data_IF_263550543569
#
_entry.id   IF_263550543569
#
_cell.length_a   1.000
_cell.length_b   1.000
_cell.length_c   1.000
_cell.angle_alpha   90.00
_cell.angle_beta   90.00
_cell.angle_gamma   90.00
#
_symmetry.space_group_name_H-M   'P 1'
#
loop_
_entity.id
_entity.type
_entity.pdbx_description
1 polymer ?
#
# COMPACT_ATOMS: atom_id res chain seq x y z
N UNK A 1 -4.56 12.99 2.52
CA UNK A 1 -2.78 13.49 1.70
C UNK A 1 -2.20 14.71 2.71
N UNK A 2 -2.51 15.88 2.17
CA UNK A 2 -2.16 17.32 2.44
C UNK A 2 -2.26 17.08 4.27
N UNK A 3 -3.07 16.62 4.89
CA UNK A 3 -2.84 16.90 6.42
C UNK A 3 -1.99 15.74 7.34
N UNK A 4 -1.37 14.60 6.53
CA UNK A 4 -0.39 13.78 7.18
C UNK A 4 1.04 14.23 6.63
N UNK A 5 0.93 15.32 5.66
CA UNK A 5 2.00 16.14 5.35
C UNK A 5 2.48 16.96 5.94
N UNK A 6 1.63 18.04 6.74
CA UNK A 6 1.39 18.55 8.13
C UNK A 6 1.96 18.26 9.09
N UNK A 7 1.07 16.72 9.37
CA UNK A 7 1.33 16.16 10.79
C UNK A 7 3.10 16.06 10.79
N UNK A 8 3.45 15.56 9.87
CA UNK A 8 4.79 15.14 9.43
C UNK A 8 6.07 16.17 9.64
N UNK A 9 5.73 17.32 8.68
CA UNK A 9 6.28 18.73 8.90
C UNK A 9 6.54 18.96 10.51
N UNK A 10 4.96 19.03 11.24
CA UNK A 10 5.09 19.63 12.33
C UNK A 10 6.08 18.50 13.17
N UNK A 11 6.29 17.45 13.10
CA UNK A 11 6.92 16.69 13.78
C UNK A 11 8.46 17.33 13.58
N UNK A 12 8.98 17.19 12.47
CA UNK A 12 9.88 17.74 11.94
C UNK A 12 10.67 19.15 12.24
N UNK A 13 9.55 20.01 12.45
CA UNK A 13 10.06 21.44 13.26
C UNK A 13 10.33 21.05 14.98
N UNK A 14 9.49 20.73 15.30
CA UNK A 14 9.59 19.76 17.13
C UNK A 14 11.16 19.16 17.53
N UNK A 15 11.57 18.14 15.92
CA UNK A 15 12.68 17.69 16.23
C UNK A 15 14.13 18.24 16.91
N UNK A 16 14.06 17.82 18.54
CA UNK A 16 15.12 17.84 18.93
C UNK A 16 16.77 18.07 18.60
N UNK A 17 16.91 17.13 17.50
CA UNK A 17 18.38 16.81 16.74
C UNK A 17 17.73 16.80 15.30
N UNK A 18 17.74 17.70 14.67
CA UNK A 18 17.41 17.58 13.60
C UNK A 18 18.25 17.00 12.65
N UNK A 19 18.36 16.49 11.90
CA UNK A 19 19.56 15.77 10.88
C UNK A 19 19.12 15.67 9.47
N UNK A 20 19.20 16.90 8.68
CA UNK A 20 18.68 17.36 7.04
C UNK A 20 19.22 16.16 6.29
N UNK A 21 20.26 15.48 6.77
CA UNK A 21 20.78 13.84 5.94
C UNK A 21 20.01 13.11 6.04
N UNK A 22 19.99 12.84 7.56
CA UNK A 22 19.02 11.40 7.46
C UNK A 22 17.26 11.79 7.32
N UNK A 23 17.09 13.03 7.24
CA UNK A 23 15.63 13.18 6.35
C UNK A 23 15.23 13.07 4.85
N UNK A 24 16.33 13.45 4.18
CA UNK A 24 16.40 13.25 2.90
C UNK A 24 16.92 11.42 2.86
N UNK A 25 17.50 10.78 3.56
CA UNK A 25 17.77 9.25 3.17
C UNK A 25 16.40 8.97 3.23
N UNK A 26 15.91 9.17 4.63
CA UNK A 26 14.36 8.55 4.85
C UNK A 26 13.23 8.75 3.68
N UNK A 27 13.10 9.91 3.32
CA UNK A 27 12.60 10.03 2.32
C UNK A 27 12.93 9.32 0.80
N UNK A 28 14.00 9.28 0.69
CA UNK A 28 14.56 8.17 -0.14
C UNK A 28 13.90 6.90 -0.18
N UNK A 29 14.09 6.43 0.81
CA UNK A 29 13.48 5.11 1.63
C UNK A 29 12.14 4.95 1.46
N UNK A 30 11.05 5.94 1.62
CA UNK A 30 9.76 6.16 1.58
C UNK A 30 9.43 5.66 0.06
N UNK A 31 10.15 6.68 -0.99
CA UNK A 31 10.57 6.58 -2.57
C UNK A 31 10.66 5.04 -3.00
N UNK A 32 11.67 4.46 -2.48
CA UNK A 32 12.06 3.28 -2.99
C UNK A 32 11.25 2.18 -2.62
N UNK A 33 10.61 2.36 -1.22
CA UNK A 33 9.55 1.30 -0.67
C UNK A 33 8.52 1.33 -1.37
N UNK A 34 7.83 2.46 -1.94
CA UNK A 34 6.68 3.13 -2.73
C UNK A 34 7.06 1.73 -4.36
N UNK A 35 8.22 2.67 -4.77
CA UNK A 35 8.46 1.90 -6.19
C UNK A 35 8.60 0.34 -6.15
N UNK A 36 8.58 -0.38 -4.94
CA UNK A 36 9.05 -2.04 -4.49
C UNK A 36 7.44 -2.12 -4.00
N UNK A 37 6.46 -1.54 -3.63
CA UNK A 37 5.24 -1.76 -3.55
C UNK A 37 4.61 -1.82 -4.86
N UNK A 38 4.49 -1.11 -5.63
CA UNK A 38 3.88 -1.15 -7.12
C UNK A 38 4.84 -1.95 -8.01
N UNK A 39 5.96 -2.18 -7.83
CA UNK A 39 6.61 -3.09 -8.86
C UNK A 39 6.38 -4.68 -8.40
N UNK A 40 5.75 -5.11 -7.51
CA UNK A 40 5.16 -6.36 -6.82
C UNK A 40 3.77 -6.41 -7.44
N UNK A 41 3.11 -5.34 -7.30
CA UNK A 41 1.65 -5.44 -7.48
C UNK A 41 1.59 -5.70 -8.88
N UNK A 42 2.55 -4.62 -10.06
CA UNK A 42 2.52 -5.12 -11.62
C UNK A 42 2.80 -6.83 -12.04
N UNK A 43 3.81 -7.21 -11.39
CA UNK A 43 4.19 -8.27 -11.39
C UNK A 43 3.06 -9.75 -11.16
N UNK A 44 2.73 -9.69 -10.26
CA UNK A 44 1.03 -10.14 -9.47
C UNK A 44 0.11 -9.64 -10.71
N UNK A 45 -0.16 -8.77 -11.40
CA UNK A 45 -1.44 -8.75 -12.01
C UNK A 45 -0.80 -9.01 -13.64
N UNK A 46 0.16 -8.69 -14.13
CA UNK A 46 0.61 -9.23 -15.33
C UNK A 46 0.90 -10.76 -15.48
N UNK A 47 1.22 -11.60 -15.09
CA UNK A 47 1.00 -12.74 -14.66
C UNK A 47 -0.41 -13.65 -14.52
N UNK A 48 -0.84 -13.34 -16.66
CA UNK A 48 -2.46 -14.49 -16.38
C UNK A 48 -2.69 -15.59 -16.31
N UNK A 49 -1.78 -15.85 -15.16
CA UNK A 49 -1.88 -17.38 -14.55
C UNK A 49 -2.53 -17.54 -13.59
N UNK A 50 -3.71 -18.46 -12.97
CA UNK A 50 -4.09 -18.42 -11.87
C UNK A 50 -2.86 -18.74 -10.94
N UNK A 51 -1.78 -18.16 -10.35
CA UNK A 51 -0.87 -18.15 -9.52
C UNK A 51 -1.59 -17.84 -7.95
N UNK A 52 -1.47 -18.46 -7.01
CA UNK A 52 -1.81 -17.99 -5.92
C UNK A 52 -1.00 -16.91 -5.64
N UNK A 53 -1.51 -16.32 -5.12
CA UNK A 53 -0.78 -14.77 -4.61
C UNK A 53 0.31 -14.90 -3.21
N UNK A 54 -0.57 -16.30 -2.58
CA UNK A 54 0.40 -16.48 -1.35
C UNK A 54 2.35 -17.15 -1.77
N UNK A 55 1.85 -17.76 -2.78
CA UNK A 55 3.24 -18.79 -3.71
C UNK A 55 4.17 -17.33 -4.50
N UNK A 56 3.87 -16.22 -4.86
CA UNK A 56 4.11 -15.32 -5.39
C UNK A 56 5.23 -14.11 -4.11
N UNK A 57 3.59 -14.22 -3.65
CA UNK A 57 4.90 -13.37 -1.75
C UNK A 57 6.02 -14.37 -1.32
N UNK A 58 5.61 -15.72 -1.16
CA UNK A 58 6.83 -16.14 -0.83
C UNK A 58 8.10 -16.07 -1.57
N UNK A 59 8.02 -16.32 -3.24
CA UNK A 59 9.16 -16.33 -3.48
C UNK A 59 9.76 -14.69 -3.26
N UNK A 60 9.27 -13.77 -3.36
CA UNK A 60 9.73 -12.15 -3.56
C UNK A 60 10.27 -11.79 -1.87
N UNK A 61 9.38 -12.85 -0.92
CA UNK A 61 10.17 -12.53 0.62
C UNK A 61 11.62 -13.46 1.25
N UNK A 62 11.81 -14.59 0.38
CA UNK A 62 13.01 -15.44 0.07
C UNK A 62 13.96 -14.17 -0.97
N UNK A 63 13.61 -13.71 -1.78
CA UNK A 63 14.89 -12.39 -2.70
C UNK A 63 14.88 -11.18 -1.24
N UNK A 64 13.93 -10.65 -1.01
CA UNK A 64 14.02 -9.99 0.37
C UNK A 64 15.44 -10.20 1.28
N UNK A 65 14.85 -11.31 1.53
CA UNK A 65 15.82 -11.87 2.80
C UNK A 65 17.49 -12.04 1.91
N UNK A 66 17.53 -12.58 0.93
CA UNK A 66 19.17 -12.62 0.60
C UNK A 66 19.43 -11.22 0.48
N UNK A 67 18.79 -10.23 -0.32
CA UNK A 67 19.06 -8.90 -0.54
C UNK A 67 19.52 -8.39 1.10
N UNK A 68 18.41 -8.11 1.57
CA UNK A 68 18.75 -7.10 2.51
C UNK A 68 19.98 -8.06 3.88
N UNK A 69 20.02 -8.79 3.78
CA UNK A 69 21.41 -9.81 4.17
C UNK A 69 22.29 -9.48 3.65
N UNK A 70 22.64 -9.29 2.22
CA UNK A 70 23.78 -9.39 1.71
C UNK A 70 23.65 -7.26 2.49
N UNK A 71 23.39 -6.79 2.03
CA UNK A 71 23.00 -5.16 2.45
C UNK A 71 23.55 -5.08 3.92
N UNK A 72 23.26 -5.98 4.67
CA UNK A 72 23.19 -5.78 6.38
C UNK A 72 24.74 -6.21 6.61
N UNK A 73 25.35 -6.91 5.96
CA UNK A 73 26.25 -8.27 6.23
C UNK A 73 27.76 -7.07 5.69
N UNK A 74 27.79 -6.25 4.25
CA UNK A 74 28.44 -5.45 3.88
C UNK A 74 28.59 -4.22 4.45
N UNK A 75 27.08 -3.22 4.96
CA UNK A 75 27.10 -1.59 5.22
C UNK A 75 26.96 -1.92 7.03
N UNK A 76 26.42 -2.55 6.95
CA UNK A 76 26.01 -2.42 8.75
C UNK A 76 26.84 -3.59 9.68
N UNK A 77 27.14 -4.33 9.38
CA UNK A 77 27.93 -5.35 10.44
C UNK A 77 29.27 -4.79 10.25
N UNK A 78 29.99 -4.07 9.63
CA UNK A 78 31.36 -3.63 9.75
C UNK A 78 31.16 -2.58 11.32
N UNK A 79 30.27 -1.58 10.56
CA UNK A 79 30.13 -0.60 11.96
C UNK A 79 29.43 -0.89 13.32
N UNK A 80 28.55 -1.93 13.11
CA UNK A 80 27.89 -2.40 14.58
C UNK A 80 28.58 -3.48 15.11
N UNK A 81 29.63 -4.09 14.38
CA UNK A 81 30.87 -4.57 15.31
C UNK A 81 31.62 -4.04 16.57
N UNK A 82 32.02 -2.56 15.72
CA UNK A 82 32.48 -1.75 16.32
C UNK A 82 31.99 -1.08 17.89
N UNK A 83 30.70 -0.87 17.64
CA UNK A 83 29.82 -0.02 18.58
C UNK A 83 28.91 -0.73 19.39
N UNK A 84 29.56 -2.04 19.53
CA UNK A 84 29.07 -3.52 20.49
C UNK A 84 28.68 -3.12 21.92
N UNK A 85 28.07 -2.36 22.43
CA UNK A 85 26.96 -2.10 23.60
C UNK A 85 25.69 -1.86 23.26
N UNK A 86 25.45 -2.86 23.86
CA UNK A 86 23.90 -2.90 24.20
C UNK A 86 22.92 -2.02 25.30
N UNK A 87 22.56 -0.59 24.65
CA UNK A 87 22.81 0.80 25.60
C UNK A 87 20.84 0.65 25.10
N UNK A 88 20.80 0.42 26.34
CA UNK A 88 19.15 1.06 26.16
C UNK A 88 18.57 2.48 26.24
N UNK A 89 18.86 2.77 25.34
CA UNK A 89 18.36 4.76 25.55
C UNK A 89 17.06 5.21 25.49
N UNK A 90 16.54 5.62 26.14
CA UNK A 90 15.22 5.36 26.08
C UNK A 90 14.66 6.71 26.23
N UNK A 91 15.77 8.03 26.56
CA UNK A 91 15.78 9.19 27.01
C UNK A 91 16.40 10.31 25.96
N UNK A 92 15.92 9.70 24.74
CA UNK A 92 15.97 10.92 23.83
C UNK A 92 14.67 12.13 23.98
N UNK A 93 15.70 13.45 24.45
CA UNK A 93 14.58 14.60 24.27
C UNK A 93 13.76 14.89 22.32
N UNK A 94 12.50 13.99 23.08
CA UNK A 94 11.39 14.52 22.14
C UNK A 94 10.54 15.96 22.46
N UNK A 95 10.47 16.57 22.02
CA UNK A 95 10.09 18.05 22.67
C UNK A 95 8.48 17.96 22.24
N UNK A 96 7.48 18.68 23.15
CA UNK A 96 6.45 18.06 22.83
C UNK A 96 5.37 18.88 21.78
N UNK A 97 6.23 19.02 20.99
CA UNK A 97 5.62 19.58 19.67
C UNK A 97 6.07 18.54 18.49
N UNK A 98 7.40 17.97 18.42
CA UNK A 98 7.50 16.40 17.85
C UNK A 98 7.04 15.47 18.11
N UNK A 99 5.83 15.03 19.28
CA UNK A 99 5.37 14.23 19.87
C UNK A 99 3.67 14.26 19.22
N UNK A 100 3.44 16.07 19.08
CA UNK A 100 2.29 15.88 18.69
C UNK A 100 1.86 16.07 17.25
N UNK A 101 3.08 16.44 16.29
CA UNK A 101 3.39 16.10 15.28
C UNK A 101 3.24 14.34 14.87
N UNK A 102 3.68 13.52 15.38
CA UNK A 102 3.50 12.29 15.09
C UNK A 102 2.84 12.06 15.59
N UNK A 103 2.19 12.23 16.63
CA UNK A 103 0.84 11.70 16.71
C UNK A 103 -0.67 12.15 15.96
N UNK A 104 -0.58 13.48 15.57
CA UNK A 104 -1.33 13.80 14.03
C UNK A 104 -1.24 13.08 13.01
N UNK A 105 -0.03 12.94 12.54
CA UNK A 105 0.15 12.05 11.32
C UNK A 105 -0.36 10.90 11.47
N UNK A 106 -0.23 10.17 12.51
CA UNK A 106 -0.45 8.66 12.90
C UNK A 106 -2.42 8.84 12.34
N UNK A 107 -3.11 9.89 13.99
CA UNK A 107 -4.66 9.89 13.34
C UNK A 107 -4.88 10.32 11.92
N UNK A 108 -4.15 11.00 11.52
CA UNK A 108 -4.63 11.54 10.00
C UNK A 108 -4.42 10.47 9.10
N UNK A 109 -3.80 9.96 8.96
CA UNK A 109 -3.12 8.23 8.59
C UNK A 109 -4.26 7.45 8.51
N UNK A 110 -4.92 7.35 10.14
CA UNK A 110 -5.91 5.98 10.06
C UNK A 110 -7.20 6.71 9.47
N UNK A 111 -7.64 7.83 9.19
CA UNK A 111 -8.59 8.69 9.15
C UNK A 111 -8.97 8.48 7.71
N UNK A 112 -8.04 8.82 6.90
CA UNK A 112 -7.59 8.82 5.92
C UNK A 112 -7.65 7.19 5.07
N UNK A 113 -7.39 6.26 5.75
CA UNK A 113 -7.31 5.72 5.36
C UNK A 113 -8.85 4.45 5.89
N UNK A 114 -9.54 4.87 6.50
CA UNK A 114 -10.65 4.58 6.72
C UNK A 114 -11.71 5.54 5.70
N UNK A 115 -11.90 6.40 5.37
CA UNK A 115 -12.19 7.02 4.39
C UNK A 115 -12.04 6.66 2.78
N UNK A 116 -10.82 6.32 2.52
CA UNK A 116 -10.71 5.65 1.37
C UNK A 116 -11.44 4.19 1.30
N UNK A 117 -11.38 3.20 2.64
CA UNK A 117 -11.91 1.93 2.56
C UNK A 117 -13.18 2.49 2.09
N UNK A 118 -14.15 3.06 2.89
CA UNK A 118 -15.46 3.41 2.37
C UNK A 118 -16.08 3.56 0.92
N UNK A 119 -15.04 4.91 0.60
CA UNK A 119 -15.19 4.81 -1.02
C UNK A 119 -14.24 3.68 -2.35
N UNK A 120 -13.71 2.49 -1.85
CA UNK A 120 -13.72 1.33 -2.61
C UNK A 120 -14.95 0.61 -2.44
N UNK A 121 -15.26 0.38 -0.99
CA UNK A 121 -16.60 -0.49 -0.66
C UNK A 121 -17.68 -0.11 -1.64
N UNK A 122 -18.28 1.25 -1.91
CA UNK A 122 -19.35 1.93 -2.67
C UNK A 122 -18.74 1.83 -4.13
N UNK A 123 -17.34 2.14 -4.77
CA UNK A 123 -17.65 1.82 -6.13
C UNK A 123 -17.60 0.08 -6.02
N UNK A 124 -16.91 -1.34 -5.21
CA UNK A 124 -17.18 -2.48 -5.57
C UNK A 124 -18.83 -2.64 -6.12
N UNK A 125 -19.90 -2.50 -4.98
CA UNK A 125 -21.36 -2.14 -5.23
C UNK A 125 -21.12 -1.63 -6.14
N UNK A 126 -20.90 -0.39 -6.82
CA UNK A 126 -21.66 0.17 -8.51
C UNK A 126 -21.05 -0.85 -9.24
N UNK A 127 -19.51 -1.26 -9.21
CA UNK A 127 -19.57 -2.47 -10.15
C UNK A 127 -20.27 -3.74 -10.35
N UNK A 128 -20.85 -4.34 -9.00
CA UNK A 128 -21.35 -5.06 -9.09
C UNK A 128 -23.10 -5.38 -9.26
N UNK A 129 -23.63 -3.31 -9.22
CA UNK A 129 -24.77 -3.61 -9.68
C UNK A 129 -24.60 -3.63 -11.39
N UNK A 130 -23.46 -2.89 -11.84
CA UNK A 130 -23.71 -2.90 -13.13
C UNK A 130 -23.41 -3.67 -14.16
N UNK A 131 -22.22 -4.97 -13.10
CA UNK A 131 -22.85 -6.39 -14.11
C UNK A 131 -23.71 -7.00 -13.77
N UNK A 132 -24.55 -6.64 -13.07
CA UNK A 132 -25.72 -7.17 -12.68
C UNK A 132 -27.02 -6.88 -13.62
N UNK A 133 -27.02 -5.38 -14.20
CA UNK A 133 -27.52 -4.45 -15.39
C UNK A 133 -26.93 -5.18 -16.47
N UNK A 134 -25.81 -5.27 -16.64
CA UNK A 134 -25.84 -5.66 -18.27
C UNK A 134 -25.78 -7.50 -18.06
N UNK A 135 -25.93 -8.48 -17.25
CA UNK A 135 -26.61 -9.43 -17.69
C UNK A 135 -28.28 -9.66 -17.95
N UNK A 136 -28.56 -8.60 -16.96
CA UNK A 136 -30.10 -8.95 -16.86
C UNK A 136 -30.39 -8.54 -18.38
N UNK A 137 -29.95 -7.39 -18.72
CA UNK A 137 -30.38 -6.63 -20.31
C UNK A 137 -30.06 -7.88 -21.18
N UNK A 138 -28.70 -8.70 -21.25
CA UNK A 138 -28.41 -9.52 -22.45
C UNK A 138 -29.52 -11.09 -21.94
N UNK A 139 -30.38 -11.24 -20.71
CA UNK A 139 -31.04 -11.94 -20.97
C UNK A 139 -32.78 -11.72 -21.32
N UNK A 140 -33.23 -10.63 -20.86
CA UNK A 140 -33.93 -10.31 -21.18
C UNK A 140 -33.84 -10.08 -23.47
N UNK A 141 -32.77 -9.65 -23.37
CA UNK A 141 -32.41 -9.64 -25.14
C UNK A 141 -32.93 -10.82 -25.65
N UNK A 142 -32.15 -12.22 -25.18
CA UNK A 142 -32.46 -13.24 -25.78
C UNK A 142 -33.64 -13.91 -25.36
N UNK A 143 -34.11 -13.72 -23.99
CA UNK A 143 -36.25 -13.71 -24.23
C UNK A 143 -36.72 -13.36 -24.78
N UNK A 144 -36.54 -11.87 -25.57
CA UNK A 144 -37.59 -11.02 -26.64
C UNK A 144 -37.05 -11.81 -27.99
N UNK A 145 -36.11 -12.48 -28.59
CA UNK A 145 -35.14 -13.46 -29.55
C UNK A 145 -36.19 -14.34 -29.37
N UNK A 146 -36.26 -14.97 -28.63
CA UNK A 146 -36.79 -16.32 -28.64
C UNK A 146 -38.12 -16.15 -28.96
N UNK A 147 -39.00 -15.27 -28.39
CA UNK A 147 -40.52 -14.83 -28.46
C UNK A 147 -40.78 -15.08 -29.96
N UNK A 148 -39.65 -13.59 -30.61
CA UNK A 148 -39.75 -13.49 -32.14
C UNK A 148 -39.80 -14.63 -33.04
N UNK A 149 -38.96 -15.45 -32.53
CA UNK A 149 -38.63 -16.58 -33.62
C UNK A 149 -39.93 -17.94 -33.71
N UNK A 150 -40.90 -17.78 -32.75
CA UNK A 150 -41.93 -18.49 -32.24
C UNK A 150 -43.39 -18.12 -33.58
N UNK A 151 -43.07 -16.78 -33.61
CA UNK A 151 -44.36 -16.39 -35.00
C UNK A 151 -44.13 -16.68 -36.21
N UNK A 152 -42.93 -17.32 -36.92
CA UNK A 152 -42.25 -17.48 -38.44
C UNK A 152 -42.19 -18.97 -38.67
N UNK A 153 -43.18 -20.12 -38.02
CA UNK A 153 -43.08 -21.36 -38.31
C UNK A 153 -44.51 -21.94 -38.38
N UNK A 154 -45.39 -21.02 -38.77
CA UNK A 154 -46.93 -21.78 -39.26
C UNK A 154 -47.18 -21.25 -40.31
N UNK A 155 -46.75 -21.98 -41.60
CA UNK A 155 -47.29 -21.71 -43.20
C UNK A 155 -46.24 -22.85 -43.50
#
# INVERSE_FOLDING_TARGET
MVSILLGVAIAAYGEARFDVWGAILRLGAVAFEATRVVLSQILQTSQGVQLNPITSLYYVASCCLVSLSVALLFVEFPILREKSGFHFDFRDTVTPVNLIGHTAAFIDGACYNNSKLQALEAKDLQKAFHVHEEESGKLLKLEGKSIGKKGESQD
#
